data_IF_466741641063
#
_entry.id   IF_466741641063
#
_cell.length_a   1.000
_cell.length_b   1.000
_cell.length_c   1.000
_cell.angle_alpha   90.00
_cell.angle_beta   90.00
_cell.angle_gamma   90.00
#
_symmetry.space_group_name_H-M   'P 1'
#
loop_
_entity.id
_entity.type
_entity.pdbx_description
1 polymer ?
#
# COMPACT_ATOMS: atom_id res chain seq x y z
N UNK A 1 -11.10 -0.37 17.38
CA UNK A 1 -11.15 -1.36 17.02
C UNK A 1 -9.99 -1.76 16.34
N UNK A 2 -8.26 -2.17 16.76
CA UNK A 2 -7.58 -1.80 16.36
C UNK A 2 -7.36 -3.34 15.31
N UNK A 3 -8.18 -4.37 15.65
CA UNK A 3 -8.01 -5.26 14.12
C UNK A 3 -8.84 -5.54 12.99
N UNK A 4 -9.82 -4.50 13.16
CA UNK A 4 -10.58 -3.51 11.94
C UNK A 4 -9.85 -2.68 11.13
N UNK A 5 -8.85 -1.83 11.67
CA UNK A 5 -8.38 -1.12 11.05
C UNK A 5 -7.11 -2.14 10.48
N UNK A 6 -6.69 -2.85 10.87
CA UNK A 6 -4.89 -4.17 9.86
C UNK A 6 -5.93 -4.69 9.34
N UNK A 7 -7.06 -4.96 9.01
CA UNK A 7 -8.23 -5.85 8.14
C UNK A 7 -8.17 -4.88 7.11
N UNK A 8 -8.54 -3.68 7.08
CA UNK A 8 -9.13 -2.42 6.31
C UNK A 8 -7.58 -2.18 5.93
N UNK A 9 -6.58 -2.08 6.22
CA UNK A 9 -4.71 -1.82 5.95
C UNK A 9 -4.69 -2.86 4.62
N UNK A 10 -4.76 -4.22 5.15
CA UNK A 10 -4.59 -5.35 4.55
C UNK A 10 -5.77 -5.48 3.10
N UNK A 11 -6.94 -5.32 3.07
CA UNK A 11 -7.68 -5.06 2.29
C UNK A 11 -7.69 -3.88 1.13
N UNK A 12 -7.06 -2.70 2.00
CA UNK A 12 -6.99 -1.72 0.94
C UNK A 12 -6.09 -1.75 0.29
N UNK A 13 -4.81 -2.45 0.79
CA UNK A 13 -3.34 -2.48 -0.16
C UNK A 13 -3.62 -3.77 -1.33
N UNK A 14 -4.59 -4.64 -0.62
CA UNK A 14 -4.60 -5.53 -1.98
C UNK A 14 -6.06 -4.96 -3.34
N UNK A 15 -6.53 -4.31 -2.74
CA UNK A 15 -7.54 -3.41 -3.20
C UNK A 15 -6.80 -2.54 -4.41
N UNK A 16 -5.70 -1.66 -3.98
CA UNK A 16 -5.11 -1.12 -4.95
C UNK A 16 -4.11 -1.76 -5.98
N UNK A 17 -3.53 -2.70 -5.21
CA UNK A 17 -2.72 -3.82 -6.02
C UNK A 17 -3.52 -4.20 -7.33
N UNK A 18 -4.97 -4.82 -7.42
CA UNK A 18 -6.00 -5.13 -7.75
C UNK A 18 -6.73 -3.91 -9.35
N UNK A 19 -6.82 -3.04 -8.65
CA UNK A 19 -7.29 -1.43 -9.29
C UNK A 19 -5.83 -1.25 -10.28
N UNK A 20 -5.03 -1.32 -9.56
CA UNK A 20 -3.16 -0.84 -10.16
C UNK A 20 -3.22 -1.78 -11.42
N UNK A 21 -3.36 -3.48 -11.41
CA UNK A 21 -3.38 -4.44 -12.69
C UNK A 21 -4.49 -4.57 -13.55
N UNK A 22 -5.89 -3.80 -13.29
CA UNK A 22 -6.88 -4.02 -13.66
C UNK A 22 -6.73 -2.62 -14.62
N UNK A 23 -6.21 -1.19 -14.72
CA UNK A 23 -6.19 -0.23 -15.41
C UNK A 23 -4.85 0.00 -16.55
N UNK A 24 -3.30 -1.28 -16.08
CA UNK A 24 -2.73 -1.80 -16.47
C UNK A 24 -2.76 -2.89 -17.76
N UNK A 25 -3.81 -3.89 -17.37
CA UNK A 25 -4.23 -4.83 -18.44
C UNK A 25 -3.49 -6.05 -18.06
N UNK A 26 -2.29 -5.77 -17.95
CA UNK A 26 -1.25 -7.26 -17.64
C UNK A 26 -1.37 -8.44 -17.04
N UNK A 27 -2.34 -8.34 -16.05
CA UNK A 27 -2.51 -9.16 -15.49
C UNK A 27 -1.69 -10.24 -14.83
N UNK A 28 -0.66 -8.98 -14.17
CA UNK A 28 0.31 -9.63 -13.14
C UNK A 28 0.05 -9.47 -11.58
N UNK A 29 -1.13 -9.60 -11.11
CA UNK A 29 -1.91 -9.30 -9.88
C UNK A 29 -0.75 -9.47 -8.62
N UNK A 30 -0.45 -11.28 -8.86
CA UNK A 30 0.71 -11.20 -7.98
C UNK A 30 2.02 -10.02 -7.48
N UNK A 31 3.02 -10.05 -8.62
CA UNK A 31 3.54 -9.22 -8.71
C UNK A 31 2.86 -7.59 -8.12
N UNK A 32 1.59 -7.56 -8.60
CA UNK A 32 1.22 -6.09 -7.75
C UNK A 32 0.94 -5.43 -6.80
N UNK A 33 0.54 -6.60 -6.00
CA UNK A 33 0.16 -7.31 -4.60
C UNK A 33 1.45 -7.49 -3.79
N UNK A 34 2.15 -7.97 -4.49
CA UNK A 34 4.15 -7.89 -3.55
C UNK A 34 4.08 -6.58 -3.14
N UNK A 35 4.14 -5.50 -4.17
CA UNK A 35 4.86 -4.10 -4.58
C UNK A 35 3.91 -3.80 -3.39
N UNK A 36 2.31 -3.52 -3.58
CA UNK A 36 1.22 -2.99 -2.61
C UNK A 36 1.45 -3.02 -1.22
N UNK A 37 1.75 -4.54 -1.18
CA UNK A 37 1.85 -5.18 0.35
C UNK A 37 2.98 -4.70 0.95
N UNK A 38 4.53 -4.77 0.56
CA UNK A 38 5.77 -3.96 1.12
C UNK A 38 5.55 -2.82 1.50
N UNK A 39 5.15 -1.85 -0.04
CA UNK A 39 4.75 -0.68 0.74
C UNK A 39 3.66 -0.31 2.05
N UNK A 40 2.68 -0.99 1.85
CA UNK A 40 1.89 -0.57 3.00
C UNK A 40 2.34 -0.60 4.05
N UNK A 41 3.51 -1.90 4.31
CA UNK A 41 4.21 -2.32 5.70
C UNK A 41 5.28 -0.99 5.74
N UNK A 42 5.92 -0.48 5.17
CA UNK A 42 6.46 0.50 4.72
C UNK A 42 6.12 2.14 5.20
N UNK A 43 4.70 2.27 4.62
CA UNK A 43 4.14 3.55 5.32
C UNK A 43 3.24 3.03 6.53
N UNK A 44 3.21 2.53 6.98
CA UNK A 44 2.92 1.74 8.87
C UNK A 44 3.83 2.37 9.51
N UNK A 45 5.40 1.93 8.91
CA UNK A 45 6.40 2.20 9.94
C UNK A 45 7.08 3.61 9.66
N UNK A 46 6.75 4.23 8.82
CA UNK A 46 7.05 5.66 8.50
C UNK A 46 5.64 6.30 9.25
N UNK A 47 4.83 6.11 9.59
CA UNK A 47 3.91 6.86 10.48
C UNK A 47 4.12 6.59 11.60
N UNK A 48 4.18 5.06 12.49
CA UNK A 48 4.19 5.02 13.52
C UNK A 48 5.89 5.21 14.01
N UNK A 49 6.72 4.86 13.35
CA UNK A 49 7.86 5.23 13.95
C UNK A 49 8.82 6.33 13.60
N UNK A 50 8.60 6.71 12.38
CA UNK A 50 9.19 8.03 11.62
C UNK A 50 8.70 9.30 12.38
N UNK A 51 7.72 9.56 11.97
CA UNK A 51 6.76 10.66 12.25
C UNK A 51 6.45 10.92 14.00
N UNK A 52 6.46 9.91 13.99
CA UNK A 52 5.67 9.28 16.26
C UNK A 52 4.39 10.22 15.91
N UNK A 53 3.60 10.08 14.75
CA UNK A 53 2.31 11.02 14.85
C UNK A 53 1.24 10.30 14.73
N UNK A 54 1.30 8.46 15.16
CA UNK A 54 0.13 7.52 15.45
C UNK A 54 0.59 6.36 16.33
N UNK A 55 -0.56 6.60 17.41
CA UNK A 55 -0.40 4.77 17.53
C UNK A 55 -1.24 4.07 17.11
N UNK A 56 -1.14 2.82 16.93
CA UNK A 56 -1.83 1.81 16.46
C UNK A 56 -3.55 1.96 15.96
N UNK A 57 -3.97 2.59 17.26
CA UNK A 57 -5.26 3.56 17.77
C UNK A 57 -5.84 4.36 16.84
N UNK A 58 -5.46 5.18 15.79
CA UNK A 58 -5.79 6.06 14.99
C UNK A 58 -5.46 5.97 13.41
N UNK A 59 -6.61 5.97 12.85
CA UNK A 59 -6.32 6.22 11.56
C UNK A 59 -5.18 6.37 10.69
N UNK A 60 -4.51 7.10 10.80
CA UNK A 60 -3.37 7.96 10.28
C UNK A 60 -2.14 7.32 9.77
N UNK A 61 -2.17 6.10 10.44
CA UNK A 61 -1.42 4.99 9.78
C UNK A 61 -1.85 3.89 8.77
N UNK A 62 -3.18 4.08 8.68
CA UNK A 62 -3.96 3.47 7.45
C UNK A 62 -3.98 3.99 6.05
N UNK A 63 -3.54 5.84 6.31
CA UNK A 63 -3.86 6.52 5.35
C UNK A 63 -2.12 6.37 4.83
N UNK A 64 -1.29 6.45 5.83
CA UNK A 64 0.18 6.38 5.08
C UNK A 64 0.69 5.14 4.65
N UNK A 65 0.01 4.21 4.92
CA UNK A 65 0.04 2.66 4.75
C UNK A 65 -0.63 2.64 2.85
N UNK A 66 -1.64 3.55 2.90
CA UNK A 66 -2.16 3.46 1.16
C UNK A 66 -1.28 4.57 0.24
N UNK A 67 -1.24 5.77 1.25
CA UNK A 67 -0.44 6.72 0.59
C UNK A 67 1.07 5.87 -0.21
N UNK A 68 1.71 4.99 0.67
CA UNK A 68 2.95 4.10 0.13
C UNK A 68 2.86 3.21 -0.81
N UNK A 69 1.97 2.55 -0.91
CA UNK A 69 1.21 1.72 -1.55
C UNK A 69 1.21 2.26 -3.19
N UNK A 70 0.28 3.80 -3.15
CA UNK A 70 0.05 4.03 -4.28
C UNK A 70 1.39 4.82 -4.73
N UNK A 71 2.55 5.53 -4.25
CA UNK A 71 3.49 5.97 -4.68
C UNK A 71 4.20 4.12 -5.21
N UNK A 72 4.27 3.26 -4.18
CA UNK A 72 5.23 2.43 -5.06
C UNK A 72 4.83 1.68 -6.40
N UNK A 73 3.55 1.64 -6.53
CA UNK A 73 2.80 0.85 -7.58
C UNK A 73 2.78 2.14 -8.85
N UNK A 74 2.78 2.75 -8.32
CA UNK A 74 3.73 4.27 -9.39
C UNK A 74 4.26 4.47 -10.12
N UNK A 75 5.55 4.14 -9.12
CA UNK A 75 6.80 3.80 -9.46
C UNK A 75 6.67 3.00 -10.03
N UNK A 76 6.52 1.29 -9.43
CA UNK A 76 6.97 0.36 -10.54
C UNK A 76 6.03 0.39 -11.96
N UNK A 77 5.24 0.51 -12.27
CA UNK A 77 4.72 1.33 -13.58
C UNK A 77 5.73 2.07 -14.51
N UNK A 78 6.01 3.11 -13.96
CA UNK A 78 6.83 4.19 -14.68
C UNK A 78 7.66 3.61 -14.57
N UNK A 79 8.77 2.63 -14.16
CA UNK A 79 10.55 2.01 -14.38
C UNK A 79 9.91 0.55 -15.04
N UNK A 80 8.62 0.09 -14.89
CA UNK A 80 8.35 -0.95 -15.73
C UNK A 80 8.09 -0.92 -17.32
N UNK A 81 7.33 0.64 -17.89
CA UNK A 81 7.49 0.86 -19.08
C UNK A 81 8.57 1.25 -19.84
N UNK A 82 9.41 1.34 -19.46
CA UNK A 82 10.82 2.20 -19.99
C UNK A 82 11.79 0.42 -20.10
N UNK A 83 11.23 -0.86 -19.88
CA UNK A 83 12.08 -1.73 -20.41
C UNK A 83 11.26 -2.39 -21.27
#
# INVERSE_FOLDING_TARGET
MQYADIVIAVLGAFFLAWLADAVTGRRGLFATSLVSGVAAIAGWFLAVRVFAVATMDQWNWVLWSMVASILALGGFFLFRSKR
#
